data_IF_731032019059
#
_entry.id   IF_731032019059
#
_cell.length_a   1.000
_cell.length_b   1.000
_cell.length_c   1.000
_cell.angle_alpha   90.00
_cell.angle_beta   90.00
_cell.angle_gamma   90.00
#
_symmetry.space_group_name_H-M   'P 1'
#
loop_
_entity.id
_entity.type
_entity.pdbx_description
1 polymer ?
#
# COMPACT_ATOMS: atom_id res chain seq x y z
N UNK A 1 2.89 1.79 0.75
CA UNK A 1 3.39 0.77 1.03
C UNK A 1 3.59 0.42 2.36
N UNK A 2 3.80 -1.01 2.96
CA UNK A 2 3.71 -1.08 3.81
C UNK A 2 5.31 -1.16 3.95
N UNK A 3 6.24 -1.57 5.36
CA UNK A 3 7.37 -2.19 5.41
C UNK A 3 7.46 -3.49 4.94
N UNK A 4 8.28 -4.31 4.40
CA UNK A 4 8.69 -5.20 3.29
C UNK A 4 8.85 -6.71 4.46
N UNK A 5 8.69 -6.63 5.68
CA UNK A 5 8.56 -7.08 6.57
C UNK A 5 7.25 -7.70 7.55
N UNK A 6 6.00 -7.50 7.23
CA UNK A 6 4.85 -6.87 8.50
C UNK A 6 3.73 -6.25 7.67
N UNK A 7 2.93 -7.00 7.77
CA UNK A 7 1.48 -6.75 6.59
C UNK A 7 0.49 -6.33 8.52
N UNK A 8 0.81 -4.85 8.90
CA UNK A 8 -0.14 -4.72 10.48
C UNK A 8 -1.43 -5.20 10.20
N UNK A 9 -2.02 -5.49 8.83
CA UNK A 9 -3.49 -5.37 8.62
C UNK A 9 -3.83 -6.83 8.31
N UNK A 10 -2.96 -7.51 8.00
CA UNK A 10 -3.12 -8.94 8.06
C UNK A 10 -1.99 -10.24 8.38
N UNK A 11 -2.10 -9.94 9.77
CA UNK A 11 -1.24 -10.75 10.74
C UNK A 11 -0.63 -12.33 10.19
N UNK A 12 -1.95 -12.89 9.21
CA UNK A 12 -1.79 -14.55 9.08
C UNK A 12 -1.29 -14.31 7.69
N UNK A 13 -0.59 -13.54 7.10
CA UNK A 13 0.32 -13.58 5.85
C UNK A 13 1.59 -13.64 6.27
N UNK A 14 1.85 -15.40 6.57
CA UNK A 14 3.05 -15.73 6.78
C UNK A 14 3.62 -15.61 5.52
N UNK A 15 4.42 -14.89 4.93
CA UNK A 15 4.91 -15.20 3.71
C UNK A 15 5.56 -16.63 3.53
N UNK A 16 4.54 -16.82 2.03
CA UNK A 16 5.29 -18.40 1.60
C UNK A 16 6.66 -18.17 1.02
N UNK A 17 7.59 -18.37 1.25
CA UNK A 17 9.10 -19.09 1.14
C UNK A 17 8.48 -20.03 -0.06
N UNK A 18 8.00 -19.39 -1.19
CA UNK A 18 8.11 -20.42 -2.52
C UNK A 18 9.58 -21.44 -2.48
N UNK A 19 8.40 -22.59 -2.12
CA UNK A 19 9.73 -24.17 -2.11
C UNK A 19 9.44 -24.93 -3.42
N UNK A 20 8.83 -23.99 -4.52
CA UNK A 20 8.59 -24.83 -5.72
C UNK A 20 9.56 -25.06 -6.43
N UNK A 21 10.69 -24.43 -6.46
CA UNK A 21 12.20 -24.89 -6.91
C UNK A 21 12.98 -25.31 -6.28
N UNK A 22 12.69 -26.33 -5.29
CA UNK A 22 13.29 -26.77 -4.48
C UNK A 22 13.06 -28.14 -4.73
N UNK A 23 12.14 -28.62 -6.28
CA UNK A 23 11.92 -29.91 -5.73
C UNK A 23 12.75 -30.80 -7.24
N UNK A 24 13.92 -31.25 -6.33
CA UNK A 24 14.99 -32.37 -6.69
C UNK A 24 15.67 -32.64 -5.17
N UNK A 25 15.70 -33.52 -5.01
CA UNK A 25 16.85 -34.27 -3.99
C UNK A 25 15.96 -34.05 -2.79
N UNK A 26 14.83 -34.59 -2.23
CA UNK A 26 15.03 -35.06 -1.00
C UNK A 26 13.95 -36.24 -0.88
N UNK A 27 14.76 -37.39 -0.50
CA UNK A 27 14.44 -38.67 -0.27
C UNK A 27 13.16 -38.48 1.07
N UNK A 28 12.54 -39.09 1.25
CA UNK A 28 11.35 -39.90 2.37
C UNK A 28 11.97 -39.85 3.93
N UNK A 29 11.85 -38.58 4.00
CA UNK A 29 12.10 -38.84 6.25
C UNK A 29 9.97 -38.23 6.63
N UNK A 30 9.69 -39.20 6.99
CA UNK A 30 8.30 -38.96 7.50
C UNK A 30 8.72 -37.89 8.97
N UNK A 31 8.58 -36.76 9.20
CA UNK A 31 8.16 -36.08 10.16
C UNK A 31 7.39 -35.48 10.28
N UNK A 32 6.50 -35.93 11.00
CA UNK A 32 5.16 -35.34 11.75
C UNK A 32 5.19 -34.14 12.15
N UNK A 33 4.58 -32.99 11.13
CA UNK A 33 4.49 -31.48 11.21
C UNK A 33 3.83 -31.45 12.74
N UNK A 34 4.74 -31.50 13.63
CA UNK A 34 4.30 -30.56 15.14
C UNK A 34 3.33 -29.60 14.82
N UNK A 35 2.49 -29.36 15.36
CA UNK A 35 1.58 -28.11 15.49
C UNK A 35 2.56 -26.98 15.87
N UNK A 36 2.79 -26.08 14.86
CA UNK A 36 2.98 -24.60 15.47
C UNK A 36 2.01 -24.21 16.18
N UNK A 37 2.72 -23.86 17.24
CA UNK A 37 2.33 -23.12 18.71
C UNK A 37 2.55 -21.60 18.27
N UNK A 38 1.03 -21.00 17.32
CA UNK A 38 0.53 -19.77 17.12
C UNK A 38 1.02 -18.98 17.92
N UNK A 39 2.56 -18.18 17.76
CA UNK A 39 2.50 -16.96 18.43
C UNK A 39 2.32 -15.76 17.52
N UNK A 40 0.90 -16.12 17.46
CA UNK A 40 0.43 -15.02 16.14
C UNK A 40 0.15 -13.56 17.16
N UNK A 41 -0.14 -13.51 18.02
CA UNK A 41 -0.41 -12.27 18.72
C UNK A 41 0.70 -11.71 19.40
N UNK A 42 1.98 -12.17 19.56
CA UNK A 42 3.10 -11.76 19.49
C UNK A 42 3.68 -11.11 18.66
N UNK A 43 3.23 -11.54 17.25
CA UNK A 43 3.77 -11.36 16.05
C UNK A 43 3.35 -10.24 15.36
N UNK A 44 1.76 -10.20 15.67
CA UNK A 44 0.89 -8.93 15.48
C UNK A 44 1.16 -7.33 16.51
N UNK A 45 1.79 -7.82 17.68
CA UNK A 45 1.52 -6.48 18.41
C UNK A 45 3.26 -6.07 18.13
N UNK A 46 3.98 -6.60 17.91
CA UNK A 46 5.45 -6.38 17.08
C UNK A 46 5.08 -5.49 15.79
N UNK A 47 4.55 -6.16 15.11
CA UNK A 47 4.34 -5.29 13.60
C UNK A 47 3.31 -4.38 13.88
N UNK A 48 2.42 -4.30 14.85
CA UNK A 48 1.39 -2.96 14.98
C UNK A 48 2.58 -2.07 15.21
N UNK A 49 3.37 -2.18 16.59
CA UNK A 49 4.22 -1.21 16.71
C UNK A 49 5.21 -0.75 15.67
N UNK A 50 5.47 -1.31 15.10
CA UNK A 50 7.01 -1.14 14.11
C UNK A 50 6.18 0.03 12.88
N UNK A 51 4.78 -0.69 12.57
CA UNK A 51 4.27 -0.23 11.69
C UNK A 51 3.26 1.89 12.05
N UNK A 52 3.30 1.55 13.56
CA UNK A 52 2.96 2.78 14.24
C UNK A 52 3.96 3.91 14.49
N UNK A 53 5.80 2.95 14.56
CA UNK A 53 6.73 4.25 15.06
C UNK A 53 7.39 4.37 13.38
N UNK A 54 6.58 3.47 12.17
CA UNK A 54 7.36 4.08 10.62
C UNK A 54 6.34 5.21 10.20
N UNK A 55 5.34 4.90 10.81
CA UNK A 55 4.24 5.54 10.31
C UNK A 55 4.99 7.78 11.07
N UNK A 56 4.85 7.35 12.27
CA UNK A 56 5.31 8.76 13.07
C UNK A 56 6.41 9.31 12.22
N UNK A 57 7.42 8.48 11.88
CA UNK A 57 8.98 9.00 11.48
C UNK A 57 8.67 9.27 10.07
N UNK A 58 7.79 8.64 8.87
CA UNK A 58 7.68 8.87 7.74
C UNK A 58 6.96 9.91 7.53
N UNK A 59 6.51 11.30 8.43
CA UNK A 59 6.14 12.25 8.61
C UNK A 59 6.91 13.42 8.54
N UNK A 60 8.07 13.46 7.79
CA UNK A 60 9.03 14.43 8.70
C UNK A 60 9.80 14.91 7.23
N UNK A 61 10.05 16.13 7.17
CA UNK A 61 11.18 17.10 6.00
C UNK A 61 12.00 16.42 6.07
N UNK A 62 12.88 15.51 6.89
CA UNK A 62 14.22 14.65 6.59
C UNK A 62 13.62 13.32 5.81
N UNK A 63 12.91 12.29 6.68
CA UNK A 63 12.59 11.44 5.86
C UNK A 63 12.24 11.40 4.37
N UNK A 64 10.70 12.63 4.73
CA UNK A 64 10.40 12.70 3.14
C UNK A 64 11.73 13.05 1.89
N UNK A 65 12.84 14.07 1.98
CA UNK A 65 13.69 13.98 1.57
C UNK A 65 14.86 12.91 1.22
N UNK A 66 14.79 12.30 2.06
CA UNK A 66 16.38 11.11 2.09
C UNK A 66 15.60 9.49 2.35
N UNK A 67 14.45 9.19 2.53
CA UNK A 67 14.02 8.01 2.65
C UNK A 67 12.75 7.70 1.45
N UNK A 68 13.02 7.22 0.68
CA UNK A 68 12.47 6.99 -0.62
C UNK A 68 11.04 6.53 -0.28
N UNK A 69 10.75 5.26 0.38
CA UNK A 69 10.39 4.70 0.67
C UNK A 69 8.97 5.53 1.39
N UNK A 70 9.43 6.88 2.24
CA UNK A 70 8.79 7.34 2.85
C UNK A 70 7.54 8.26 2.42
N UNK A 71 8.14 8.46 0.79
CA UNK A 71 7.54 9.53 0.14
C UNK A 71 5.99 8.81 -0.59
N UNK A 72 6.29 7.97 -0.83
CA UNK A 72 4.71 7.04 -1.32
C UNK A 72 4.03 6.16 0.03
N UNK A 73 4.39 6.25 1.04
CA UNK A 73 3.62 5.84 2.34
C UNK A 73 2.69 6.69 2.83
N UNK A 74 1.69 6.01 2.77
CA UNK A 74 0.07 6.53 3.06
C UNK A 74 -0.22 5.77 4.52
N UNK A 75 -0.32 6.46 5.56
CA UNK A 75 -1.21 6.31 6.48
C UNK A 75 -2.79 6.37 6.64
N UNK A 76 -3.35 5.85 6.58
CA UNK A 76 -4.98 6.15 7.02
C UNK A 76 -5.68 6.40 8.05
N UNK A 77 -4.53 6.25 8.98
CA UNK A 77 -5.10 6.38 10.70
C UNK A 77 -5.61 8.31 10.51
N UNK A 78 -7.10 8.08 11.19
CA UNK A 78 -7.60 9.51 11.13
C UNK A 78 -6.06 10.58 12.29
N UNK A 79 -5.47 9.97 12.81
CA UNK A 79 -4.80 10.48 13.79
C UNK A 79 -3.61 11.51 12.75
N UNK A 80 -2.94 10.32 12.19
CA UNK A 80 -2.11 10.77 11.31
C UNK A 80 -2.48 11.60 9.68
N UNK A 81 -3.75 11.66 9.71
CA UNK A 81 -4.32 12.36 8.34
C UNK A 81 -3.40 14.01 7.99
N UNK A 82 -3.86 14.51 9.52
CA UNK A 82 -2.76 16.07 8.99
C UNK A 82 -1.20 16.16 8.92
N UNK A 83 -0.76 14.95 9.46
CA UNK A 83 1.27 14.97 8.91
C UNK A 83 1.17 14.12 7.69
N UNK A 84 0.45 13.31 7.58
CA UNK A 84 0.26 13.14 5.99
C UNK A 84 -0.50 13.89 4.88
N UNK A 85 -1.16 14.95 4.74
CA UNK A 85 -1.50 16.11 4.19
C UNK A 85 -0.53 16.93 4.11
N UNK A 86 0.62 17.14 5.47
CA UNK A 86 1.33 18.12 5.54
C UNK A 86 2.49 18.19 4.49
N UNK A 87 3.17 16.85 5.18
CA UNK A 87 4.44 16.22 4.80
C UNK A 87 4.69 15.40 3.47
N UNK A 88 3.88 14.49 3.45
CA UNK A 88 3.76 13.48 2.28
C UNK A 88 4.10 13.86 0.75
N UNK A 89 5.05 13.60 0.47
CA UNK A 89 5.22 13.57 -1.26
C UNK A 89 3.95 12.91 -2.52
N UNK A 90 3.11 11.95 -1.48
CA UNK A 90 2.16 11.42 -2.35
C UNK A 90 1.07 12.43 -2.12
N UNK A 91 1.00 12.99 -1.20
CA UNK A 91 -0.21 13.75 -0.74
C UNK A 91 -0.26 14.84 -2.08
N UNK A 92 1.41 15.25 -1.90
CA UNK A 92 1.01 16.50 -3.03
C UNK A 92 1.08 16.13 -3.93
N UNK A 93 1.48 15.39 -4.87
CA UNK A 93 1.03 14.57 -6.22
C UNK A 93 0.07 14.03 -6.45
N UNK A 94 -0.93 13.89 -5.61
CA UNK A 94 -2.97 13.52 -5.77
C UNK A 94 -3.23 14.69 -5.73
N UNK A 95 -2.84 15.91 -5.40
CA UNK A 95 -3.52 17.37 -4.83
C UNK A 95 -4.69 17.19 -4.07
N UNK A 96 -3.89 15.69 -2.71
CA UNK A 96 -4.87 15.41 -1.51
C UNK A 96 -4.18 16.80 -0.59
N UNK A 97 -2.66 17.34 -0.02
CA UNK A 97 -2.41 18.11 0.76
C UNK A 97 -3.02 19.57 0.55
N UNK A 98 -1.89 20.67 1.45
CA UNK A 98 -2.55 22.06 1.61
C UNK A 98 -2.10 23.00 0.18
N UNK A 99 -1.42 22.21 -0.90
CA UNK A 99 -1.26 23.05 -2.30
C UNK A 99 -1.92 22.08 -3.75
N UNK A 100 -2.72 22.99 -4.11
CA UNK A 100 -3.33 21.93 -5.38
C UNK A 100 -2.68 22.63 -6.36
N UNK A 101 -2.29 21.98 -7.61
CA UNK A 101 -1.61 22.01 -8.92
C UNK A 101 -2.39 21.45 -10.08
N UNK A 102 -3.17 22.24 -10.69
CA UNK A 102 -3.86 22.14 -12.21
C UNK A 102 -2.44 21.57 -13.41
N UNK A 103 -1.65 21.61 -12.81
CA UNK A 103 -0.60 21.06 -14.35
C UNK A 103 -0.34 19.85 -13.96
N UNK A 104 -0.59 19.50 -12.30
CA UNK A 104 -0.35 17.92 -12.61
C UNK A 104 -1.52 17.07 -13.59
N UNK A 105 -2.89 17.89 -13.29
CA UNK A 105 -4.31 17.18 -13.77
C UNK A 105 -4.20 17.35 -15.49
N UNK A 106 -3.75 18.31 -15.87
CA UNK A 106 -3.61 18.78 -17.19
C UNK A 106 -2.73 17.73 -18.02
N UNK A 107 -1.22 17.23 -17.23
CA UNK A 107 -0.35 16.52 -17.67
C UNK A 107 -0.81 15.21 -17.09
N UNK A 108 -1.84 14.51 -16.61
CA UNK A 108 -1.84 13.21 -16.42
C UNK A 108 -3.08 12.70 -17.26
N UNK A 109 -3.68 14.32 -17.36
CA UNK A 109 -4.86 13.85 -19.18
C UNK A 109 -4.45 13.87 -20.20
N UNK A 110 -3.38 14.33 -20.09
CA UNK A 110 -2.76 14.24 -21.49
C UNK A 110 -2.00 13.09 -21.70
N UNK A 111 -1.98 11.77 -21.56
CA UNK A 111 -1.32 10.63 -21.79
C UNK A 111 -2.77 9.71 -22.06
N UNK A 112 -2.14 9.27 -23.29
CA UNK A 112 -3.51 8.58 -23.86
C UNK A 112 -4.03 7.09 -23.58
N UNK A 113 -3.18 6.64 -23.15
CA UNK A 113 -3.31 4.57 -21.93
C UNK A 113 -3.08 4.75 -21.34
N UNK A 114 -3.52 4.40 -20.04
CA UNK A 114 -2.66 3.71 -18.79
C UNK A 114 -2.64 2.17 -18.98
N UNK A 115 -1.91 1.47 -18.49
CA UNK A 115 -1.91 0.47 -17.99
C UNK A 115 -1.25 -0.03 -16.99
N UNK A 116 -2.20 -0.53 -16.27
CA UNK A 116 -2.33 -1.24 -14.96
C UNK A 116 -2.13 -2.90 -14.83
N UNK A 117 -0.94 -3.09 -13.62
CA UNK A 117 -0.95 -4.62 -13.97
C UNK A 117 -0.95 -4.94 -12.27
N UNK A 118 -1.55 -5.86 -11.48
CA UNK A 118 -1.73 -5.87 -10.21
C UNK A 118 -1.02 -7.68 -10.39
N UNK A 119 -0.52 -8.04 -9.56
CA UNK A 119 0.65 -9.23 -8.70
C UNK A 119 -0.64 -10.05 -8.38
N UNK A 120 -0.91 -11.11 -9.07
CA UNK A 120 -1.75 -11.68 -8.48
C UNK A 120 -1.46 -12.51 -6.85
N UNK A 121 -0.06 -12.49 -6.74
CA UNK A 121 0.72 -13.02 -5.64
C UNK A 121 1.72 -12.06 -5.11
N UNK A 122 1.08 -10.81 -5.49
CA UNK A 122 2.18 -9.77 -4.74
C UNK A 122 2.12 -9.88 -2.74
N UNK A 123 3.07 -9.75 -2.44
CA UNK A 123 3.10 -9.58 -1.27
C UNK A 123 4.13 -8.46 -0.56
N UNK A 124 4.97 -7.55 -1.74
CA UNK A 124 5.23 -6.16 -1.51
C UNK A 124 4.39 -5.17 -1.55
N UNK A 125 3.61 -4.93 -2.54
CA UNK A 125 2.40 -4.04 -2.28
C UNK A 125 1.05 -4.08 -1.49
N UNK A 126 1.44 -3.60 -0.05
CA UNK A 126 0.30 -3.50 0.18
C UNK A 126 -0.13 -2.43 0.81
N UNK A 127 -2.17 -2.15 0.50
CA UNK A 127 -2.89 -3.86 -0.19
C UNK A 127 -2.16 -3.87 -1.45
N UNK A 128 -2.43 -4.97 -1.74
CA UNK A 128 -1.77 -5.38 -3.76
C UNK A 128 -2.65 -4.47 -4.56
N UNK A 129 -4.07 -3.92 -3.87
CA UNK A 129 -5.09 -3.42 -4.48
C UNK A 129 -4.85 -2.19 -4.97
N UNK A 130 -3.61 -1.28 -4.20
CA UNK A 130 -2.93 -0.10 -4.32
C UNK A 130 -2.43 -0.39 -5.88
N UNK A 131 -1.94 -1.27 -6.68
CA UNK A 131 -1.41 -1.22 -7.65
C UNK A 131 -2.45 -1.04 -9.00
N UNK A 132 -3.91 -1.15 -8.37
CA UNK A 132 -4.48 -0.54 -9.05
C UNK A 132 -5.14 0.85 -8.55
N UNK A 133 -4.95 1.45 -8.17
CA UNK A 133 -5.60 3.01 -7.03
C UNK A 133 -6.63 2.43 -5.88
N UNK A 134 -6.76 1.39 -5.69
CA UNK A 134 -7.07 0.88 -4.43
C UNK A 134 -6.47 1.06 -3.06
N UNK A 135 -7.48 1.36 -1.62
CA UNK A 135 -6.96 1.88 -0.41
C UNK A 135 -7.25 0.99 0.54
N UNK A 136 -6.83 1.27 2.06
CA UNK A 136 -7.32 0.62 2.91
C UNK A 136 -8.09 1.79 3.56
N UNK A 137 -9.47 1.02 3.77
CA UNK A 137 -10.39 1.93 5.12
C UNK A 137 -9.69 2.35 6.34
N UNK A 138 -9.84 4.09 6.61
CA UNK A 138 -9.32 4.66 7.63
C UNK A 138 -9.91 4.22 8.95
N UNK A 139 -10.79 3.64 8.84
CA UNK A 139 -11.72 2.68 9.96
C UNK A 139 -11.24 1.60 10.48
N UNK A 140 -11.89 0.96 9.40
CA UNK A 140 -11.57 -0.94 9.44
C UNK A 140 -10.44 -0.95 8.44
N UNK A 141 -8.94 -1.02 9.07
CA UNK A 141 -7.45 -1.73 8.30
C UNK A 141 -7.92 -2.92 7.47
N UNK A 142 -8.55 -4.32 7.58
CA UNK A 142 -9.08 -5.12 6.94
C UNK A 142 -10.01 -4.91 6.07
N UNK A 143 -10.54 -3.66 5.54
CA UNK A 143 -11.24 -3.42 4.49
C UNK A 143 -10.51 -2.77 3.60
N UNK A 144 -10.62 -3.16 2.35
CA UNK A 144 -9.84 -2.94 1.31
C UNK A 144 -11.11 -1.80 -0.18
N UNK A 145 -10.68 -0.75 0.24
CA UNK A 145 -11.84 0.19 -0.67
C UNK A 145 -11.18 0.47 -2.07
N UNK A 146 -11.96 0.10 -2.84
CA UNK A 146 -11.87 -0.15 -4.57
C UNK A 146 -11.41 1.25 -4.99
N UNK A 147 -10.60 1.13 -5.86
CA UNK A 147 -10.85 2.91 -6.28
C UNK A 147 -11.74 3.59 -6.87
N UNK A 148 -12.39 2.94 -7.06
CA UNK A 148 -14.12 3.90 -7.43
C UNK A 148 -14.49 4.23 -6.16
N UNK A 149 -14.27 3.92 -4.95
CA UNK A 149 -14.61 4.26 -3.64
C UNK A 149 -13.66 5.66 -2.54
N UNK A 150 -12.65 5.55 -3.41
CA UNK A 150 -11.48 6.48 -2.77
C UNK A 150 -11.81 8.03 -2.46
N UNK A 151 -11.22 8.79 -2.02
CA UNK A 151 -10.97 10.02 -2.42
C UNK A 151 -10.52 10.52 -2.80
N UNK A 152 -9.38 9.88 -3.29
CA UNK A 152 -9.27 10.65 -4.87
C UNK A 152 -9.60 10.40 -6.72
N UNK A 153 -10.58 9.86 -6.39
CA UNK A 153 -11.40 9.30 -7.60
C UNK A 153 -12.39 9.99 -7.23
N UNK A 154 -13.42 9.99 -5.96
CA UNK A 154 -14.92 10.70 -5.91
C UNK A 154 -14.21 12.13 -5.93
N UNK A 155 -12.80 12.75 -5.66
CA UNK A 155 -12.95 14.19 -5.66
C UNK A 155 -12.42 14.56 -7.23
N UNK A 156 -11.49 13.44 -8.00
CA UNK A 156 -10.72 13.09 -9.19
C UNK A 156 -9.47 14.61 -8.59
N UNK A 157 -9.40 14.34 -8.03
CA UNK A 157 -7.95 15.50 -7.17
C UNK A 157 -6.89 15.90 -8.30
N UNK A 158 -6.47 14.40 -8.88
CA UNK A 158 -5.64 14.41 -10.01
C UNK A 158 -5.71 14.05 -11.66
N UNK A 159 -6.98 13.97 -11.69
CA UNK A 159 -7.93 13.54 -12.86
C UNK A 159 -7.69 12.14 -13.41
N UNK A 160 -8.17 11.49 -11.79
CA UNK A 160 -8.12 9.57 -12.49
C UNK A 160 -9.88 9.40 -12.61
N UNK A 161 -10.61 9.89 -12.00
CA UNK A 161 -11.91 9.62 -12.49
C UNK A 161 -11.95 10.17 -14.21
N UNK A 162 -11.75 11.40 -14.23
CA UNK A 162 -11.58 11.60 -15.54
C UNK A 162 -11.24 10.93 -16.64
N UNK A 163 -10.02 10.60 -16.75
CA UNK A 163 -9.22 9.16 -17.46
C UNK A 163 -9.86 8.15 -17.27
N UNK A 164 -10.33 7.43 -15.78
CA UNK A 164 -11.21 6.26 -16.48
C UNK A 164 -12.54 6.25 -17.57
N UNK A 165 -13.12 7.37 -16.97
CA UNK A 165 -14.57 7.54 -17.85
C UNK A 165 -14.19 7.87 -19.47
N UNK A 166 -13.17 8.73 -19.53
CA UNK A 166 -12.71 8.78 -21.11
C UNK A 166 -11.88 6.91 -21.35
N UNK A 167 -11.93 6.35 -20.73
CA UNK A 167 -11.68 4.73 -21.52
C UNK A 167 -9.94 4.67 -21.07
N UNK A 168 -9.49 5.39 -20.83
CA UNK A 168 -7.98 5.30 -21.03
C UNK A 168 -6.96 4.06 -19.80
N UNK A 169 -8.14 3.87 -19.23
CA UNK A 169 -7.41 3.07 -18.11
C UNK A 169 -7.36 1.30 -19.35
N UNK A 170 -6.76 0.04 -19.15
CA UNK A 170 -6.87 -1.05 -19.36
C UNK A 170 -5.85 -1.50 -17.81
N UNK A 171 -6.66 -2.24 -17.37
CA UNK A 171 -6.21 -3.43 -16.19
C UNK A 171 -6.42 -4.76 -16.21
#
# INVERSE_FOLDING_TARGET
SALPFCDPFNVNSTFPVDSSHATSLRSKRSLESKPHIQNDGLKKHICMLFAEIASALSYTTFMQKHVFPANYFVDRHPSMKKDFLKYSVQAKISNEGSHFNETYIANFLSVDKYVWVMGSGDIVVIPREGEHWGEVDSHNFNKIVPMKETDWFTSDSFGLRTAYNEGKFTF
#
